data_IF_705848611653
#
_entry.id   IF_705848611653
#
_cell.length_a   1.000
_cell.length_b   1.000
_cell.length_c   1.000
_cell.angle_alpha   90.00
_cell.angle_beta   90.00
_cell.angle_gamma   90.00
#
_symmetry.space_group_name_H-M   'P 1'
#
loop_
_entity.id
_entity.type
_entity.pdbx_description
1 polymer ?
#
# COMPACT_ATOMS: atom_id res chain seq x y z
N UNK A 1 -17.92 15.28 24.58
CA UNK A 1 -15.63 15.25 24.00
C UNK A 1 -15.57 14.37 24.20
N UNK A 2 -15.30 13.27 24.03
CA UNK A 2 -14.46 11.79 24.38
C UNK A 2 -13.87 11.41 23.29
N UNK A 3 -12.02 11.64 23.34
CA UNK A 3 -11.28 11.48 23.09
C UNK A 3 -11.81 10.02 23.02
N UNK A 4 -11.14 9.27 21.43
CA UNK A 4 -11.70 7.67 21.03
C UNK A 4 -10.35 6.83 21.93
N UNK A 5 -9.09 7.23 22.03
CA UNK A 5 -7.73 7.03 22.04
C UNK A 5 -8.03 6.22 23.86
N UNK A 6 -8.94 7.52 24.27
CA UNK A 6 -9.09 7.53 25.93
C UNK A 6 -9.88 6.40 26.14
N UNK A 7 -10.90 6.33 25.51
CA UNK A 7 -11.77 4.85 25.35
C UNK A 7 -10.98 3.90 25.55
N UNK A 8 -10.35 3.60 24.14
CA UNK A 8 -9.19 2.92 23.89
C UNK A 8 -8.21 2.19 25.25
N UNK A 9 -7.44 3.33 25.57
CA UNK A 9 -7.02 3.32 26.87
C UNK A 9 -7.49 2.67 28.20
N UNK A 10 -8.94 2.80 28.37
CA UNK A 10 -9.79 2.14 29.32
C UNK A 10 -9.84 0.29 28.97
N UNK A 11 -9.90 0.28 27.34
CA UNK A 11 -10.10 -1.04 27.64
C UNK A 11 -8.81 -2.21 27.31
N UNK A 12 -7.72 -1.08 27.48
CA UNK A 12 -6.35 -1.66 27.51
C UNK A 12 -6.12 -2.43 25.55
N UNK A 13 -6.69 -1.67 24.97
CA UNK A 13 -6.46 -1.60 23.16
C UNK A 13 -5.60 -0.55 23.02
N UNK A 14 -5.27 -1.14 21.87
CA UNK A 14 -3.98 0.37 20.99
C UNK A 14 -4.73 -0.09 19.37
N UNK A 15 -5.47 1.36 19.14
CA UNK A 15 -5.71 1.95 18.21
C UNK A 15 -5.16 2.86 17.18
N UNK A 16 -4.97 2.62 15.98
CA UNK A 16 -4.48 3.43 14.76
C UNK A 16 -5.53 3.40 13.49
N UNK A 17 -5.39 4.30 12.85
CA UNK A 17 -5.45 4.76 11.36
C UNK A 17 -4.67 4.79 10.46
N UNK A 18 -4.86 4.34 9.10
CA UNK A 18 -4.31 5.15 8.06
C UNK A 18 -4.83 5.51 6.76
N UNK A 19 -4.63 5.75 5.78
CA UNK A 19 -5.04 6.31 4.28
C UNK A 19 -4.06 5.84 3.51
N UNK A 20 -4.93 5.18 2.38
CA UNK A 20 -3.73 4.90 1.44
C UNK A 20 -4.79 5.32 0.32
N UNK A 21 -3.92 5.04 -1.33
CA UNK A 21 -4.76 5.28 -2.42
C UNK A 21 -6.00 4.96 -2.79
N UNK A 22 -6.62 4.43 -1.73
CA UNK A 22 -7.63 3.24 -2.31
C UNK A 22 -8.42 3.22 -0.89
N UNK A 23 -8.00 3.47 0.27
CA UNK A 23 -8.93 2.86 1.64
C UNK A 23 -8.30 3.55 2.11
N UNK A 24 -9.20 3.99 3.60
CA UNK A 24 -9.61 4.94 4.56
C UNK A 24 -9.36 2.89 5.72
N UNK A 25 -8.42 2.67 6.72
CA UNK A 25 -8.50 1.51 7.44
C UNK A 25 -8.52 2.46 8.65
N UNK A 26 -9.45 1.66 9.48
CA UNK A 26 -9.64 2.06 11.40
C UNK A 26 -9.61 0.68 12.01
N UNK A 27 -8.11 0.76 12.91
CA UNK A 27 -7.91 -0.62 13.79
C UNK A 27 -7.74 -0.39 14.94
N UNK A 28 -8.01 -1.74 15.78
CA UNK A 28 -7.27 -1.77 16.83
C UNK A 28 -6.85 -2.98 16.90
N UNK A 29 -6.10 -3.32 18.36
CA UNK A 29 -5.72 -4.74 18.65
C UNK A 29 -5.62 -4.78 20.42
N UNK A 30 -6.33 -5.83 20.86
CA UNK A 30 -6.11 -6.15 22.07
C UNK A 30 -5.89 -7.29 22.33
N UNK A 31 -5.63 -7.78 24.13
CA UNK A 31 -5.00 -8.88 24.58
C UNK A 31 -6.74 -9.26 24.96
N UNK A 32 -7.47 -8.40 25.66
CA UNK A 32 -8.26 -8.59 25.89
C UNK A 32 -9.18 -7.63 25.65
N UNK A 33 -10.73 -7.83 26.71
CA UNK A 33 -11.85 -6.65 26.26
C UNK A 33 -12.41 -6.40 24.83
N UNK A 34 -12.20 -7.82 24.07
CA UNK A 34 -12.27 -7.53 22.69
C UNK A 34 -13.96 -7.00 22.38
N UNK A 35 -15.32 -7.04 22.83
CA UNK A 35 -16.43 -6.76 22.53
C UNK A 35 -16.60 -5.70 23.06
N UNK A 36 -15.40 -4.81 24.00
CA UNK A 36 -15.96 -3.34 24.42
C UNK A 36 -14.94 -2.50 23.19
N UNK A 37 -13.64 -2.86 23.27
CA UNK A 37 -12.85 -2.21 21.82
C UNK A 37 -13.74 -2.10 20.60
N UNK A 38 -14.43 -3.55 20.15
CA UNK A 38 -15.33 -3.60 18.98
C UNK A 38 -16.14 -2.30 18.66
N UNK A 39 -16.86 -2.72 20.20
CA UNK A 39 -18.30 -1.43 20.37
C UNK A 39 -17.71 0.15 19.94
N UNK A 40 -16.23 0.30 20.47
CA UNK A 40 -15.76 1.41 20.12
C UNK A 40 -15.86 1.53 18.57
N UNK A 41 -15.08 0.92 18.24
CA UNK A 41 -14.45 0.92 16.23
C UNK A 41 -16.38 0.91 15.49
N UNK A 42 -16.73 0.19 16.02
CA UNK A 42 -18.41 0.69 15.17
C UNK A 42 -19.19 1.43 15.52
N UNK A 43 -18.57 2.01 16.60
CA UNK A 43 -19.51 3.50 17.19
C UNK A 43 -18.61 4.34 16.67
N UNK A 44 -17.88 4.28 16.53
CA UNK A 44 -16.42 5.87 16.42
C UNK A 44 -16.74 6.19 14.67
N UNK A 45 -16.65 4.82 13.80
CA UNK A 45 -16.69 5.07 12.91
C UNK A 45 -18.31 5.62 11.81
N UNK A 46 -19.29 5.22 12.41
CA UNK A 46 -20.28 5.39 12.13
C UNK A 46 -21.29 7.03 13.21
N UNK A 47 -20.11 8.02 13.57
CA UNK A 47 -20.75 8.95 14.97
C UNK A 47 -19.56 10.39 14.13
N UNK A 48 -19.82 10.43 13.10
CA UNK A 48 -18.64 11.61 12.45
C UNK A 48 -18.86 12.95 13.04
N UNK A 49 -18.34 13.54 13.58
CA UNK A 49 -18.30 15.03 14.71
C UNK A 49 -17.63 15.98 13.76
N UNK A 50 -17.83 17.15 12.98
CA UNK A 50 -16.98 17.89 12.34
C UNK A 50 -18.12 19.35 12.69
N UNK A 51 -16.87 20.22 13.43
CA UNK A 51 -17.15 21.68 13.19
C UNK A 51 -16.28 22.52 12.48
N UNK A 52 -16.69 23.56 12.17
CA UNK A 52 -15.75 24.49 11.63
C UNK A 52 -14.37 24.85 12.60
N UNK A 53 -14.23 25.21 14.07
CA UNK A 53 -13.41 24.63 14.93
C UNK A 53 -12.48 23.62 14.73
N UNK A 54 -12.85 21.81 14.76
CA UNK A 54 -12.11 21.40 14.81
C UNK A 54 -11.72 20.81 13.12
N UNK A 55 -12.21 21.73 12.52
CA UNK A 55 -11.25 21.35 10.82
C UNK A 55 -10.76 22.74 10.74
N UNK A 56 -10.56 23.81 11.38
CA UNK A 56 -9.23 24.72 11.55
C UNK A 56 -8.58 24.05 12.08
N UNK A 57 -8.56 23.57 13.17
CA UNK A 57 -7.51 22.98 14.24
C UNK A 57 -6.64 21.86 13.45
N UNK A 58 -7.55 20.94 12.97
CA UNK A 58 -6.93 20.17 12.10
C UNK A 58 -6.36 20.15 10.56
N UNK A 59 -6.42 21.19 9.98
CA UNK A 59 -5.70 22.00 9.30
C UNK A 59 -4.55 22.09 9.64
N UNK A 60 -4.12 22.82 10.88
CA UNK A 60 -2.69 23.17 11.46
C UNK A 60 -2.21 22.14 11.19
N UNK A 61 -2.48 20.73 12.19
CA UNK A 61 -2.05 19.25 12.16
C UNK A 61 -1.30 19.12 10.84
N UNK A 62 -2.33 18.78 9.84
CA UNK A 62 -1.83 18.22 8.78
C UNK A 62 -1.30 18.56 7.44
N UNK A 63 -1.09 20.48 8.18
CA UNK A 63 -0.41 21.45 7.66
C UNK A 63 1.35 21.30 8.05
N UNK A 64 1.35 20.94 9.36
CA UNK A 64 2.08 20.16 9.56
C UNK A 64 3.21 18.89 9.08
N UNK A 65 2.12 18.00 8.96
CA UNK A 65 2.16 16.47 8.33
C UNK A 65 2.92 16.84 7.21
N UNK A 66 2.05 17.51 5.97
CA UNK A 66 2.81 18.17 4.41
C UNK A 66 3.60 18.36 4.71
N UNK A 67 4.18 19.55 5.18
CA UNK A 67 6.02 20.08 5.26
C UNK A 67 6.68 18.68 6.03
N UNK A 68 6.71 18.04 6.84
CA UNK A 68 7.24 16.66 7.15
C UNK A 68 6.87 16.02 5.99
N UNK A 69 6.66 15.62 4.87
CA UNK A 69 6.38 14.67 3.72
C UNK A 69 7.36 15.34 2.65
N UNK A 70 7.02 17.04 2.52
CA UNK A 70 7.98 17.68 1.63
C UNK A 70 9.28 18.19 2.07
N UNK A 71 9.59 17.52 3.55
CA UNK A 71 10.86 17.63 3.84
C UNK A 71 11.89 16.19 3.72
N UNK A 72 10.87 15.11 3.14
CA UNK A 72 11.62 13.48 3.13
C UNK A 72 11.92 13.66 1.63
N UNK A 73 13.37 12.91 1.50
CA UNK A 73 13.43 13.00 0.36
C UNK A 73 13.34 12.06 0.02
N UNK A 74 12.82 10.66 0.58
CA UNK A 74 12.11 9.32 0.11
C UNK A 74 10.83 9.70 -0.30
N UNK A 75 10.23 10.45 0.20
CA UNK A 75 8.86 10.80 0.14
C UNK A 75 8.79 11.50 -1.51
N UNK A 76 9.25 12.62 -1.63
CA UNK A 76 9.63 13.15 -2.75
C UNK A 76 9.72 12.76 -4.22
N UNK A 77 11.15 11.43 -4.07
CA UNK A 77 11.42 10.62 -5.05
C UNK A 77 10.46 9.79 -5.58
N UNK A 78 9.42 9.33 -4.66
CA UNK A 78 8.62 8.45 -4.70
C UNK A 78 7.51 8.71 -6.16
N UNK A 79 7.23 10.23 -4.95
CA UNK A 79 5.71 10.57 -5.86
C UNK A 79 6.84 11.72 -6.97
N UNK A 80 7.94 12.33 -7.35
CA UNK A 80 8.05 12.32 -8.25
C UNK A 80 8.34 11.70 -9.80
N UNK A 81 8.70 10.15 -9.39
CA UNK A 81 8.52 8.76 -9.91
C UNK A 81 6.92 8.66 -10.52
N UNK A 82 6.38 8.78 -9.60
CA UNK A 82 4.64 8.34 -10.14
C UNK A 82 4.35 9.77 -10.89
N UNK A 83 4.68 10.82 -10.71
CA UNK A 83 4.15 11.99 -11.54
C UNK A 83 5.38 11.74 -13.05
N UNK A 84 5.75 11.17 -12.65
CA UNK A 84 7.03 10.85 -14.12
C UNK A 84 6.16 9.90 -15.06
N UNK A 85 5.60 8.92 -14.60
CA UNK A 85 5.24 7.65 -15.01
C UNK A 85 3.57 7.60 -15.46
N UNK A 86 3.03 8.51 -14.98
CA UNK A 86 1.36 8.70 -14.93
C UNK A 86 0.96 10.01 -15.08
N UNK A 87 -0.20 9.97 -16.06
CA UNK A 87 -0.31 11.14 -17.13
C UNK A 87 -1.41 11.50 -16.51
N UNK A 88 -2.72 11.09 -15.88
CA UNK A 88 -3.84 10.86 -15.24
C UNK A 88 -4.40 10.61 -14.31
N UNK A 89 -3.92 9.16 -14.20
CA UNK A 89 -4.11 8.22 -13.20
C UNK A 89 -4.00 9.29 -11.37
N UNK A 90 -4.64 9.09 -10.71
CA UNK A 90 -4.89 9.70 -9.42
C UNK A 90 -3.74 9.40 -8.41
N UNK A 91 -3.39 8.27 -8.76
CA UNK A 91 -2.17 7.92 -7.94
C UNK A 91 -0.82 8.42 -8.17
N UNK A 92 -0.30 9.65 -8.85
CA UNK A 92 0.26 10.84 -9.19
C UNK A 92 0.12 12.08 -8.07
N UNK A 93 -0.62 12.12 -7.50
CA UNK A 93 -1.20 13.43 -6.77
C UNK A 93 -0.64 12.65 -4.99
N UNK A 94 -0.06 13.59 -4.48
CA UNK A 94 0.18 12.91 -3.37
C UNK A 94 -0.95 13.23 -2.45
N UNK A 95 -0.95 12.01 -1.66
CA UNK A 95 -2.17 11.69 -0.68
C UNK A 95 -2.14 12.34 0.55
N UNK A 96 -1.20 13.12 0.90
CA UNK A 96 -1.15 14.14 1.91
C UNK A 96 -1.50 15.49 1.53
N UNK A 97 -1.67 15.25 0.20
CA UNK A 97 -2.39 16.91 -0.47
C UNK A 97 -1.31 18.16 -0.34
N UNK A 98 -2.02 19.19 -0.47
CA UNK A 98 -0.60 20.64 0.07
C UNK A 98 -1.70 21.21 0.93
N UNK A 99 -1.13 22.48 1.49
CA UNK A 99 -1.67 23.73 1.87
C UNK A 99 -2.68 23.97 2.01
N UNK A 100 -2.74 24.51 0.26
CA UNK A 100 -3.65 25.10 -0.59
C UNK A 100 -4.95 24.10 -0.28
N UNK A 101 -4.69 22.83 -0.62
CA UNK A 101 -5.85 22.11 -0.84
C UNK A 101 -6.22 21.82 0.12
N UNK A 102 -6.02 21.60 1.45
CA UNK A 102 -6.79 21.24 2.81
C UNK A 102 -7.06 22.73 3.68
N UNK A 103 -6.62 23.95 2.78
CA UNK A 103 -7.60 24.73 3.31
C UNK A 103 -8.61 24.99 2.65
N UNK A 104 -9.07 24.29 1.53
CA UNK A 104 -10.62 24.23 0.91
C UNK A 104 -11.52 23.19 1.56
N UNK A 105 -10.67 22.31 2.74
CA UNK A 105 -11.74 21.36 3.04
C UNK A 105 -12.72 22.52 4.51
N UNK A 106 -13.97 22.11 4.59
CA UNK A 106 -14.87 22.59 5.48
C UNK A 106 -15.96 21.19 6.05
N UNK A 107 -16.10 21.53 6.93
CA UNK A 107 -17.25 20.39 7.47
C UNK A 107 -18.05 20.05 6.71
N UNK A 108 -18.70 20.94 6.09
CA UNK A 108 -19.65 20.69 5.01
C UNK A 108 -19.32 19.46 4.05
N UNK A 109 -18.02 19.88 3.59
CA UNK A 109 -17.24 18.72 2.88
C UNK A 109 -17.20 17.41 3.39
N UNK A 110 -16.41 17.66 4.90
CA UNK A 110 -16.41 16.46 5.13
C UNK A 110 -17.66 15.48 5.40
N UNK A 111 -18.66 16.58 5.83
CA UNK A 111 -19.80 15.65 5.91
C UNK A 111 -20.57 15.23 4.91
N UNK A 112 -20.52 15.94 3.76
CA UNK A 112 -20.31 15.36 2.16
C UNK A 112 -19.74 14.32 1.55
N UNK A 113 -18.43 14.00 1.86
CA UNK A 113 -17.20 13.17 1.62
C UNK A 113 -17.98 11.90 2.80
N UNK A 114 -18.22 11.95 3.88
CA UNK A 114 -18.70 11.07 5.00
C UNK A 114 -19.75 10.42 4.22
N UNK A 115 -21.25 10.82 4.01
CA UNK A 115 -22.15 10.67 3.69
C UNK A 115 -21.90 9.53 2.29
N UNK A 116 -20.99 9.79 1.49
CA UNK A 116 -21.02 9.29 0.41
C UNK A 116 -20.16 8.25 0.26
N UNK A 117 -19.09 8.28 1.12
CA UNK A 117 -18.34 7.19 1.23
C UNK A 117 -17.99 6.14 2.20
N UNK A 118 -18.83 6.39 3.76
CA UNK A 118 -19.19 5.47 4.92
C UNK A 118 -20.80 4.81 5.07
N UNK A 119 -21.01 3.99 3.55
CA UNK A 119 -21.87 3.61 3.41
C UNK A 119 -21.48 2.05 4.04
N UNK A 120 -22.27 1.85 4.37
CA UNK A 120 -22.11 0.27 4.87
C UNK A 120 -21.56 -1.31 4.10
N UNK A 121 -22.31 -0.75 2.51
CA UNK A 121 -22.01 -1.30 1.74
C UNK A 121 -20.91 -1.26 1.05
N UNK A 122 -20.16 -0.18 1.63
CA UNK A 122 -18.84 0.12 0.70
C UNK A 122 -17.68 0.50 2.45
N UNK A 123 -17.94 -0.82 3.15
CA UNK A 123 -17.17 -0.52 4.28
C UNK A 123 -16.91 -2.09 4.28
N UNK A 124 -15.68 -2.78 5.18
CA UNK A 124 -15.15 -4.07 5.33
C UNK A 124 -14.84 -4.05 6.91
N UNK A 125 -15.89 -4.99 7.62
CA UNK A 125 -15.34 -5.20 8.99
C UNK A 125 -14.40 -6.93 8.92
N UNK A 126 -13.26 -6.66 9.34
CA UNK A 126 -12.15 -8.14 9.31
C UNK A 126 -11.82 -8.26 10.81
N UNK A 127 -12.16 -9.16 10.85
CA UNK A 127 -11.30 -9.46 12.66
C UNK A 127 -10.30 -10.81 12.79
N UNK A 128 -9.45 -10.84 13.34
CA UNK A 128 -8.56 -11.97 13.64
C UNK A 128 -8.11 -11.95 15.10
N UNK A 129 -8.09 -13.16 15.38
CA UNK A 129 -8.05 -13.31 16.81
C UNK A 129 -8.33 -14.57 17.55
N UNK A 130 -7.91 -14.38 18.71
CA UNK A 130 -9.29 -15.14 19.80
C UNK A 130 -10.71 -14.93 20.09
N UNK A 131 -11.59 -15.23 18.98
CA UNK A 131 -13.05 -14.70 19.39
C UNK A 131 -13.54 -15.41 17.84
N UNK A 132 -14.70 -15.85 18.72
CA UNK A 132 -15.64 -16.73 17.43
C UNK A 132 -16.91 -15.55 16.46
N UNK A 133 -17.08 -16.19 15.46
CA UNK A 133 -18.09 -15.35 14.32
C UNK A 133 -19.21 -14.60 15.57
N UNK A 134 -19.45 -15.50 16.18
CA UNK A 134 -20.98 -15.59 16.74
C UNK A 134 -20.61 -14.06 17.89
N UNK A 135 -19.42 -13.99 18.22
CA UNK A 135 -19.51 -12.64 19.35
C UNK A 135 -19.31 -11.31 18.72
N UNK A 136 -18.50 -11.39 17.58
CA UNK A 136 -18.50 -10.23 16.64
C UNK A 136 -19.70 -9.70 15.95
N UNK A 137 -20.65 -10.88 15.42
CA UNK A 137 -22.07 -10.82 15.06
C UNK A 137 -23.07 -10.09 15.71
N UNK A 138 -23.17 -10.48 17.49
CA UNK A 138 -23.36 -10.03 18.47
C UNK A 138 -23.49 -8.66 18.53
N UNK A 139 -22.14 -8.12 18.54
CA UNK A 139 -21.62 -6.97 18.62
C UNK A 139 -22.17 -6.12 17.23
N UNK A 140 -21.67 -6.58 16.20
CA UNK A 140 -22.13 -5.62 14.63
C UNK A 140 -23.76 -5.61 14.76
N UNK A 141 -24.80 -6.66 15.05
CA UNK A 141 -25.67 -6.50 14.55
C UNK A 141 -26.93 -5.85 15.88
N UNK A 142 -26.08 -5.27 16.91
CA UNK A 142 -26.44 -4.71 17.72
C UNK A 142 -26.11 -2.82 17.76
N UNK A 143 -25.33 -2.85 16.85
CA UNK A 143 -24.56 -1.79 16.60
C UNK A 143 -24.53 -0.67 15.20
N UNK A 144 -24.73 -1.51 14.26
CA UNK A 144 -24.50 -1.41 12.47
C UNK A 144 -26.27 -1.08 12.38
N UNK A 145 -26.40 0.29 11.85
CA UNK A 145 -27.35 1.03 11.41
C UNK A 145 -27.86 0.62 10.09
N UNK A 146 -28.99 -0.38 9.58
CA UNK A 146 -29.40 -0.14 8.16
C UNK A 146 -28.91 0.83 7.42
N UNK A 147 -28.59 0.92 6.31
CA UNK A 147 -28.44 1.99 5.17
C UNK A 147 -29.08 1.46 3.41
N UNK A 148 -29.25 2.44 2.93
CA UNK A 148 -29.35 1.81 1.65
C UNK A 148 -27.86 1.55 0.72
N UNK A 149 -28.14 0.96 -0.03
CA UNK A 149 -26.61 0.59 -0.99
C UNK A 149 -26.84 2.02 -2.31
N UNK A 150 -25.54 2.34 -1.99
CA UNK A 150 -25.87 3.79 -2.85
C UNK A 150 -24.95 3.63 -3.66
N UNK A 151 -24.71 2.34 -4.23
CA UNK A 151 -23.90 1.84 -5.29
C UNK A 151 -22.63 2.49 -5.72
N UNK A 152 -21.72 2.88 -5.19
CA UNK A 152 -20.27 3.37 -5.58
C UNK A 152 -19.49 3.34 -6.74
N UNK A 153 -19.61 3.74 -7.69
CA UNK A 153 -18.85 3.52 -8.48
C UNK A 153 -17.72 4.62 -9.19
N UNK A 154 -16.37 3.88 -8.84
CA UNK A 154 -15.08 4.50 -9.32
C UNK A 154 -14.66 4.32 -11.07
N UNK A 155 -14.25 6.12 -11.06
CA UNK A 155 -13.94 5.83 -12.18
C UNK A 155 -12.85 6.38 -12.91
N UNK A 156 -11.77 5.90 -13.04
CA UNK A 156 -10.68 6.56 -13.53
C UNK A 156 -10.67 6.95 -15.11
N UNK A 157 -9.38 8.03 -15.31
CA UNK A 157 -9.02 8.37 -16.69
C UNK A 157 -8.39 7.29 -17.15
N UNK A 158 -9.21 7.13 -18.32
CA UNK A 158 -7.99 6.41 -19.33
C UNK A 158 -6.50 6.88 -19.19
N UNK A 159 -5.77 5.84 -18.90
CA UNK A 159 -4.32 5.93 -18.87
C UNK A 159 -3.74 4.77 -19.80
N UNK A 160 -2.46 5.93 -20.28
CA UNK A 160 -1.55 4.48 -21.33
C UNK A 160 -0.21 4.38 -21.03
N UNK A 161 0.24 3.44 -21.13
CA UNK A 161 1.45 2.80 -20.98
C UNK A 161 2.59 3.89 -21.41
N UNK A 162 2.39 5.29 -22.36
CA UNK A 162 3.24 6.02 -22.23
C UNK A 162 3.54 6.69 -20.72
N UNK A 163 4.80 7.20 -20.80
CA UNK A 163 5.30 8.22 -20.10
C UNK A 163 5.49 9.60 -19.56
N UNK A 164 5.03 10.38 -18.87
CA UNK A 164 5.05 11.62 -19.01
C UNK A 164 6.61 12.00 -19.49
N UNK A 165 7.54 11.68 -18.80
CA UNK A 165 8.80 12.03 -18.82
C UNK A 165 9.93 11.19 -18.25
N UNK A 166 11.03 10.67 -18.57
CA UNK A 166 12.06 9.81 -18.65
C UNK A 166 12.72 9.75 -17.10
N UNK A 167 12.98 11.15 -16.89
CA UNK A 167 13.83 11.25 -15.37
C UNK A 167 13.46 12.84 -15.16
N UNK A 168 13.09 12.45 -13.46
CA UNK A 168 13.20 13.81 -12.50
C UNK A 168 14.58 13.90 -11.99
N UNK A 169 15.41 15.34 -11.77
CA UNK A 169 16.67 15.36 -10.79
C UNK A 169 16.04 16.46 -10.01
N UNK A 170 16.35 16.13 -8.40
CA UNK A 170 15.78 17.42 -8.04
C UNK A 170 17.04 17.29 -6.73
N UNK A 171 17.46 18.49 -6.07
CA UNK A 171 18.34 18.91 -5.23
C UNK A 171 17.79 18.41 -3.86
N UNK A 172 18.69 17.92 -2.80
CA UNK A 172 18.26 17.72 -1.55
C UNK A 172 19.26 17.95 -0.41
N UNK A 173 19.10 18.08 0.71
CA UNK A 173 20.02 17.54 1.44
C UNK A 173 20.31 16.44 2.14
N UNK A 174 20.21 15.33 1.40
CA UNK A 174 20.92 14.04 1.25
C UNK A 174 22.57 13.83 1.72
N UNK A 175 22.84 12.66 2.51
CA UNK A 175 24.62 11.81 2.14
C UNK A 175 24.68 11.43 1.26
N UNK A 176 23.83 10.72 0.37
CA UNK A 176 23.73 9.89 -0.70
C UNK A 176 22.67 10.03 -2.05
N UNK A 177 22.80 10.09 -3.23
CA UNK A 177 21.51 10.11 -3.67
C UNK A 177 20.33 9.47 -3.10
N UNK A 178 18.83 9.84 -3.55
CA UNK A 178 18.41 8.67 -3.50
C UNK A 178 17.27 8.17 -5.04
N UNK A 179 17.16 7.37 -5.26
CA UNK A 179 16.75 7.12 -6.56
C UNK A 179 15.39 5.91 -6.41
N UNK A 180 14.70 5.96 -6.90
CA UNK A 180 13.21 5.28 -7.65
C UNK A 180 13.52 4.68 -9.42
N UNK A 181 13.46 3.49 -9.38
CA UNK A 181 13.58 3.79 -11.34
C UNK A 181 11.99 2.72 -10.72
N UNK A 182 10.88 3.38 -11.62
CA UNK A 182 9.91 2.99 -11.90
C UNK A 182 9.47 2.65 -13.46
N UNK A 183 9.39 0.80 -13.40
CA UNK A 183 8.51 0.61 -14.73
C UNK A 183 7.20 0.63 -14.75
N UNK A 184 6.51 0.94 -15.40
CA UNK A 184 5.07 1.71 -15.78
C UNK A 184 4.28 0.07 -16.65
N UNK A 185 3.27 -0.58 -16.07
CA UNK A 185 2.92 -1.96 -16.57
C UNK A 185 1.68 -1.79 -16.79
N UNK A 186 1.29 -2.81 -17.33
CA UNK A 186 -0.40 -2.57 -17.50
C UNK A 186 -0.87 -2.98 -16.51
N UNK A 187 -2.16 -2.74 -15.85
CA UNK A 187 -2.81 -2.58 -14.71
C UNK A 187 -3.98 -4.00 -14.65
N UNK A 188 -4.30 -4.67 -14.35
CA UNK A 188 -5.03 -5.86 -14.48
C UNK A 188 -6.28 -5.65 -13.11
N UNK A 189 -7.13 -6.54 -13.00
CA UNK A 189 -8.31 -6.51 -11.83
C UNK A 189 -7.96 -8.52 -11.00
N UNK A 190 -8.43 -7.99 -9.81
CA UNK A 190 -8.79 -9.37 -9.09
C UNK A 190 -7.65 -10.30 -9.39
N UNK A 191 -7.97 -11.27 -9.41
CA UNK A 191 -7.10 -12.51 -9.13
C UNK A 191 -5.58 -12.72 -10.82
N UNK A 192 -5.93 -11.72 -11.56
CA UNK A 192 -5.13 -11.17 -12.73
C UNK A 192 -4.33 -10.48 -12.39
N UNK A 193 -4.53 -9.36 -11.50
CA UNK A 193 -3.65 -8.70 -10.92
C UNK A 193 -2.55 -9.53 -9.80
N UNK A 194 -3.43 -10.23 -8.98
CA UNK A 194 -2.14 -10.74 -7.79
C UNK A 194 -1.80 -11.90 -8.67
N UNK A 195 -1.61 -12.57 -9.88
CA UNK A 195 -0.76 -13.18 -10.47
C UNK A 195 0.09 -12.26 -11.07
N UNK A 196 -0.26 -11.48 -11.75
CA UNK A 196 1.01 -10.45 -11.89
C UNK A 196 1.93 -9.80 -11.42
N UNK A 197 1.46 -9.47 -9.70
CA UNK A 197 1.60 -8.82 -9.25
C UNK A 197 2.76 -10.13 -8.48
N UNK A 198 2.35 -11.31 -7.98
CA UNK A 198 3.08 -11.76 -7.65
C UNK A 198 4.32 -12.86 -8.25
N UNK A 199 4.16 -12.76 -10.10
CA UNK A 199 4.92 -13.00 -11.12
C UNK A 199 5.96 -12.08 -11.10
N UNK A 200 5.92 -10.55 -10.97
CA UNK A 200 6.41 -9.59 -10.99
C UNK A 200 7.20 -9.16 -9.20
N UNK A 201 6.83 -9.71 -8.34
CA UNK A 201 7.48 -9.59 -7.52
C UNK A 201 8.68 -11.04 -7.50
N UNK A 202 8.60 -12.26 -7.31
CA UNK A 202 9.23 -13.23 -7.78
C UNK A 202 10.41 -13.14 -9.02
N UNK A 203 10.23 -12.39 -10.11
CA UNK A 203 10.99 -12.27 -10.94
C UNK A 203 12.08 -11.04 -10.68
N UNK A 204 11.49 -9.47 -9.86
CA UNK A 204 12.51 -9.33 -9.49
C UNK A 204 12.95 -9.46 -8.26
N UNK A 205 13.00 -10.26 -7.46
CA UNK A 205 13.38 -10.55 -6.30
C UNK A 205 14.90 -11.69 -6.81
N UNK A 206 14.23 -12.26 -8.13
CA UNK A 206 15.17 -13.26 -8.89
C UNK A 206 16.38 -12.46 -9.59
N UNK A 207 15.86 -11.36 -10.03
CA UNK A 207 17.06 -10.51 -10.45
C UNK A 207 17.70 -9.92 -9.85
N UNK A 208 17.21 -9.08 -8.48
CA UNK A 208 18.07 -8.23 -8.00
C UNK A 208 17.76 -8.07 -6.33
N UNK A 209 17.11 -9.38 -5.45
CA UNK A 209 16.86 -9.38 -4.10
C UNK A 209 18.60 -9.80 -3.64
N UNK A 210 18.39 -10.05 -2.40
CA UNK A 210 19.67 -9.79 -1.75
C UNK A 210 20.73 -10.96 -2.04
N UNK A 211 19.90 -11.95 -2.06
CA UNK A 211 20.96 -12.84 -2.77
C UNK A 211 21.47 -13.51 -4.05
N UNK A 212 20.98 -12.38 -5.18
CA UNK A 212 20.99 -12.53 -6.43
C UNK A 212 22.56 -11.81 -7.04
N UNK A 213 23.08 -12.21 -8.15
CA UNK A 213 24.32 -12.28 -8.60
C UNK A 213 24.75 -10.66 -8.68
N UNK A 214 22.90 -9.98 -9.31
CA UNK A 214 23.54 -8.52 -9.74
C UNK A 214 23.62 -7.48 -8.17
N UNK A 215 22.96 -7.81 -7.18
CA UNK A 215 22.94 -7.13 -6.23
C UNK A 215 24.17 -6.86 -5.28
N UNK A 216 24.68 -8.40 -5.47
CA UNK A 216 26.30 -8.59 -4.65
C UNK A 216 26.90 -7.68 -5.45
N UNK A 217 27.14 -8.07 -6.87
CA UNK A 217 28.53 -6.82 -7.55
C UNK A 217 27.76 -5.49 -7.57
N UNK A 218 26.62 -5.16 -7.06
CA UNK A 218 26.03 -3.91 -7.06
C UNK A 218 27.36 -3.81 -5.57
N UNK A 219 26.46 -4.21 -4.75
CA UNK A 219 26.96 -3.90 -3.05
C UNK A 219 28.39 -3.55 -3.18
N UNK A 220 28.83 -4.93 -3.39
CA UNK A 220 30.83 -5.27 -3.54
C UNK A 220 31.46 -3.69 -4.05
N UNK A 221 30.61 -3.41 -5.22
CA UNK A 221 31.26 -2.43 -5.89
C UNK A 221 31.43 -1.08 -5.08
N UNK A 222 30.40 -1.12 -4.32
CA UNK A 222 29.46 0.20 -3.72
C UNK A 222 28.73 1.03 -4.15
N UNK A 223 28.24 0.61 -5.48
CA UNK A 223 27.33 0.95 -6.20
C UNK A 223 25.61 1.57 -5.61
N UNK A 224 25.24 0.74 -4.86
CA UNK A 224 24.71 0.99 -4.23
C UNK A 224 24.84 0.24 -2.64
N UNK A 225 23.89 0.31 -1.61
CA UNK A 225 24.01 -0.08 -0.19
C UNK A 225 22.59 -1.29 0.03
N UNK A 226 23.29 -1.40 1.41
CA UNK A 226 21.58 -1.95 2.25
C UNK A 226 20.11 -1.91 1.82
N UNK A 227 19.99 -0.05 1.56
CA UNK A 227 18.66 0.29 1.29
C UNK A 227 18.31 0.21 0.12
N UNK A 228 19.18 -0.90 -0.55
CA UNK A 228 18.37 -1.21 -1.93
C UNK A 228 17.40 -2.16 -2.03
N UNK A 229 15.76 -1.96 -2.32
CA UNK A 229 14.99 -2.94 -2.49
C UNK A 229 14.46 -2.63 -3.84
N UNK A 230 13.26 -4.03 -4.12
CA UNK A 230 12.60 -3.82 -5.25
C UNK A 230 11.17 -4.16 -4.56
N UNK A 231 10.06 -3.44 -4.87
CA UNK A 231 8.75 -3.74 -4.84
C UNK A 231 7.49 -3.61 -5.98
N UNK A 232 6.65 -4.25 -6.00
CA UNK A 232 5.64 -3.83 -6.93
C UNK A 232 4.59 -2.91 -6.20
N UNK A 233 4.25 -2.00 -6.56
CA UNK A 233 3.24 -1.14 -6.61
C UNK A 233 2.15 -1.14 -7.43
N UNK A 234 0.72 -1.48 -7.20
CA UNK A 234 0.25 -1.68 -7.41
C UNK A 234 -1.73 -1.08 -7.07
N UNK A 235 -2.67 -1.13 -7.71
CA UNK A 235 -4.13 -0.85 -7.13
C UNK A 235 -4.86 -0.40 -8.32
N UNK A 236 -6.41 -0.57 -8.24
CA UNK A 236 -7.31 -0.24 -8.93
C UNK A 236 -6.75 1.25 -10.17
N UNK A 237 -6.28 0.15 -11.36
CA UNK A 237 -5.67 1.44 -12.42
C UNK A 237 -4.35 1.42 -12.64
N UNK A 238 -3.77 1.20 -11.34
CA UNK A 238 -2.36 1.40 -12.28
C UNK A 238 -1.56 -0.16 -11.53
N UNK A 239 -0.39 0.00 -12.74
CA UNK A 239 0.82 -1.10 -11.88
C UNK A 239 2.25 -0.38 -12.05
N UNK A 240 3.11 -0.57 -11.23
CA UNK A 240 4.13 -0.15 -11.07
C UNK A 240 5.16 -1.31 -10.48
N UNK A 241 6.34 -1.51 -11.21
CA UNK A 241 7.43 -2.47 -10.77
C UNK A 241 8.46 -1.34 -10.10
N UNK A 242 9.26 -0.71 -9.12
CA UNK A 242 10.15 0.02 -8.37
C UNK A 242 11.29 -0.69 -8.06
N UNK A 243 12.47 -0.28 -8.32
CA UNK A 243 13.70 -0.75 -7.95
C UNK A 243 14.04 0.62 -6.86
N UNK A 244 14.87 0.94 -5.81
CA UNK A 244 14.76 1.84 -4.90
C UNK A 244 16.16 2.08 -4.20
N UNK A 245 16.49 2.84 -3.56
CA UNK A 245 17.22 3.03 -2.78
C UNK A 245 18.61 4.13 -2.77
N UNK A 246 19.75 4.23 -2.15
CA UNK A 246 20.92 5.01 -2.26
C UNK A 246 21.32 4.37 -3.17
N UNK A 247 22.48 5.24 -3.87
CA UNK A 247 23.25 5.25 -4.78
C UNK A 247 24.14 6.35 -5.22
N UNK A 248 25.76 6.40 -5.00
CA UNK A 248 26.27 7.21 -5.73
C UNK A 248 26.34 7.49 -7.50
N UNK A 249 25.92 6.36 -8.26
CA UNK A 249 25.68 6.69 -9.06
C UNK A 249 24.08 6.30 -9.63
N UNK A 250 23.18 6.30 -9.41
CA UNK A 250 21.76 6.21 -9.94
C UNK A 250 21.39 5.59 -11.48
N UNK A 251 22.25 6.36 -11.70
CA UNK A 251 21.92 6.25 -13.83
C UNK A 251 23.17 4.74 -14.20
N UNK A 252 24.27 4.56 -13.51
CA UNK A 252 24.67 3.51 -13.50
C UNK A 252 23.57 1.86 -13.05
N UNK A 253 23.25 2.10 -11.79
CA UNK A 253 22.25 1.28 -11.12
C UNK A 253 21.23 0.72 -12.56
N UNK A 254 20.73 2.21 -12.82
CA UNK A 254 19.45 1.90 -13.97
C UNK A 254 19.93 0.85 -15.29
N UNK A 255 20.95 1.34 -15.82
CA UNK A 255 21.87 0.86 -16.53
C UNK A 255 22.15 -0.60 -16.29
N UNK A 256 22.21 -1.14 -15.05
CA UNK A 256 22.66 -2.54 -14.72
C UNK A 256 21.06 -3.06 -14.81
N UNK A 257 20.35 -2.61 -13.99
CA UNK A 257 18.83 -3.00 -14.34
C UNK A 257 18.15 -3.34 -15.18
N UNK A 258 18.29 -2.19 -16.21
CA UNK A 258 17.81 -2.41 -17.65
C UNK A 258 18.82 -3.64 -18.65
N UNK A 259 20.31 -3.51 -17.99
CA UNK A 259 20.91 -4.78 -18.76
C UNK A 259 20.36 -6.26 -18.14
N UNK A 260 20.45 -6.45 -16.78
CA UNK A 260 19.77 -7.46 -16.48
C UNK A 260 18.08 -7.88 -16.54
N UNK A 261 17.37 -7.20 -17.06
CA UNK A 261 15.78 -7.10 -17.59
C UNK A 261 15.82 -7.23 -18.81
N UNK A 262 16.81 -6.90 -19.59
CA UNK A 262 16.90 -7.40 -21.44
C UNK A 262 17.56 -8.81 -21.09
N UNK A 263 18.24 -8.73 -20.78
CA UNK A 263 19.28 -10.42 -20.43
C UNK A 263 18.19 -11.40 -20.20
N UNK A 264 17.36 -11.17 -19.28
CA UNK A 264 16.26 -12.07 -18.87
C UNK A 264 14.88 -12.53 -19.70
N UNK A 265 14.75 -11.29 -20.05
CA UNK A 265 13.90 -11.29 -21.32
C UNK A 265 14.74 -12.45 -22.72
N UNK A 266 15.53 -12.20 -22.79
CA UNK A 266 15.91 -13.00 -23.56
C UNK A 266 16.53 -14.25 -23.47
N UNK A 267 17.26 -14.66 -22.39
CA UNK A 267 17.80 -16.39 -21.92
C UNK A 267 17.32 -16.51 -20.70
N UNK A 268 15.79 -16.12 -20.40
CA UNK A 268 15.06 -16.43 -18.97
C UNK A 268 16.18 -16.06 -17.16
N UNK A 269 15.13 -15.95 -16.72
CA UNK A 269 15.43 -16.03 -15.18
C UNK A 269 16.73 -17.41 -14.80
N UNK A 270 16.64 -17.19 -13.93
CA UNK A 270 18.27 -17.77 -13.27
C UNK A 270 16.50 -19.33 -12.39
N UNK A 271 16.93 -20.38 -12.77
CA UNK A 271 16.15 -21.30 -12.32
C UNK A 271 16.10 -21.91 -10.90
N UNK A 272 17.38 -22.14 -10.45
CA UNK A 272 17.93 -22.35 -9.00
C UNK A 272 17.54 -21.28 -8.14
N UNK A 273 17.93 -19.93 -8.28
CA UNK A 273 17.75 -18.27 -7.73
C UNK A 273 15.78 -18.22 -7.73
N UNK A 274 15.01 -18.10 -9.02
CA UNK A 274 13.72 -18.33 -8.81
C UNK A 274 12.84 -19.45 -8.23
N UNK A 275 13.56 -20.39 -7.57
CA UNK A 275 13.47 -21.47 -6.61
C UNK A 275 13.41 -21.26 -5.61
N UNK A 276 14.74 -20.93 -5.16
CA UNK A 276 14.71 -20.23 -3.91
C UNK A 276 13.92 -19.03 -3.43
N UNK A 277 14.00 -18.03 -4.46
CA UNK A 277 12.91 -16.65 -3.84
C UNK A 277 11.49 -17.39 -3.65
N UNK A 278 11.00 -18.17 -4.48
CA UNK A 278 9.63 -18.26 -4.75
C UNK A 278 9.22 -19.05 -3.25
N UNK A 279 10.27 -20.04 -2.61
CA UNK A 279 10.01 -21.11 -1.57
C UNK A 279 9.88 -19.73 -0.31
N UNK A 280 10.98 -18.91 -0.39
CA UNK A 280 11.29 -18.21 0.90
C UNK A 280 9.89 -17.02 1.08
N UNK A 281 9.47 -16.31 0.00
CA UNK A 281 8.17 -15.85 0.03
C UNK A 281 7.06 -16.57 0.36
N UNK A 282 6.88 -17.90 0.08
CA UNK A 282 6.12 -18.95 0.19
C UNK A 282 6.31 -19.29 1.84
N UNK A 283 6.98 -19.24 2.35
CA UNK A 283 7.51 -19.67 3.87
C UNK A 283 7.54 -18.53 4.43
N UNK A 284 7.50 -17.23 4.18
CA UNK A 284 7.18 -15.25 4.47
C UNK A 284 5.43 -15.94 4.90
N UNK A 285 4.78 -16.23 3.63
CA UNK A 285 3.48 -15.65 4.17
C UNK A 285 3.17 -16.99 4.95
N UNK A 286 3.44 -17.90 4.51
CA UNK A 286 2.73 -19.03 6.07
C UNK A 286 3.29 -18.52 7.52
N UNK A 287 4.26 -18.22 7.92
CA UNK A 287 4.81 -17.53 9.15
C UNK A 287 4.20 -16.21 9.60
N UNK A 288 4.00 -15.48 8.69
CA UNK A 288 2.53 -14.40 8.86
C UNK A 288 1.58 -14.97 9.35
N UNK A 289 0.86 -15.76 8.80
CA UNK A 289 -0.28 -16.50 9.24
C UNK A 289 -0.66 -17.16 11.28
N UNK A 290 0.52 -16.91 12.13
CA UNK A 290 0.68 -16.36 13.28
C UNK A 290 0.89 -15.44 14.05
N UNK A 291 0.76 -14.12 12.80
CA UNK A 291 0.61 -12.73 13.28
C UNK A 291 -0.99 -11.74 12.70
N UNK A 292 -1.79 -12.03 13.84
CA UNK A 292 -3.02 -11.52 13.90
C UNK A 292 -3.40 -9.94 13.04
N UNK A 293 -1.93 -9.32 13.38
CA UNK A 293 -2.41 -7.83 12.50
C UNK A 293 -2.00 -8.41 11.34
N UNK A 294 -1.00 -9.31 10.35
CA UNK A 294 -0.92 -9.41 9.40
C UNK A 294 -1.84 -10.18 9.10
N UNK A 295 -2.75 -11.11 9.32
CA UNK A 295 -3.85 -11.83 8.96
C UNK A 295 -5.15 -10.56 8.38
N UNK A 296 -5.42 -10.19 9.79
CA UNK A 296 -6.47 -9.05 9.24
C UNK A 296 -6.37 -8.00 8.25
N UNK A 297 -4.50 -7.50 8.22
CA UNK A 297 -4.53 -6.99 6.64
C UNK A 297 -4.95 -7.22 6.07
N UNK A 298 -4.21 -9.10 5.81
CA UNK A 298 -4.30 -9.57 4.51
C UNK A 298 -5.91 -10.04 4.14
N UNK A 299 -6.49 -9.95 5.63
CA UNK A 299 -8.19 -10.39 4.86
C UNK A 299 -8.93 -8.67 4.17
N UNK A 300 -8.61 -7.63 4.78
CA UNK A 300 -9.01 -6.37 4.08
C UNK A 300 -8.25 -6.20 2.62
N UNK A 301 -7.08 -6.64 2.12
CA UNK A 301 -6.33 -6.00 1.33
C UNK A 301 -6.66 -7.24 -0.10
N UNK A 302 -6.96 -9.06 0.30
CA UNK A 302 -7.40 -9.39 -0.80
C UNK A 302 -9.22 -9.83 -0.56
N UNK A 303 -9.89 -8.95 0.22
CA UNK A 303 -11.28 -8.33 -0.40
C UNK A 303 -11.78 -7.23 -1.12
N UNK A 304 -10.64 -6.15 -0.82
CA UNK A 304 -10.47 -5.25 -1.69
C UNK A 304 -9.65 -4.84 -3.10
N UNK A 305 -9.33 -6.32 -3.41
CA UNK A 305 -8.42 -7.00 -4.69
C UNK A 305 -9.80 -7.87 -5.08
N UNK A 306 -10.76 -8.32 -4.60
CA UNK A 306 -11.65 -9.62 -5.21
C UNK A 306 -11.41 -10.56 -4.98
N UNK A 307 -10.21 -11.16 -4.18
CA UNK A 307 -9.82 -12.53 -3.51
C UNK A 307 -9.53 -12.67 -2.45
N UNK A 308 -9.55 -13.81 -2.59
CA UNK A 308 -9.66 -14.45 -0.91
C UNK A 308 -8.05 -14.53 -0.52
N UNK A 309 -8.33 -14.73 1.24
CA UNK A 309 -7.00 -14.59 1.96
C UNK A 309 -5.70 -15.90 1.53
N UNK A 310 -6.21 -17.03 1.06
CA UNK A 310 -5.24 -17.98 0.26
C UNK A 310 -5.02 -17.52 -0.85
N UNK A 311 -5.12 -16.97 -1.68
CA UNK A 311 -5.47 -16.85 -3.27
C UNK A 311 -3.59 -16.66 -3.43
N UNK A 312 -3.21 -15.85 -2.87
CA UNK A 312 -1.64 -15.40 -2.74
C UNK A 312 -0.68 -16.70 -2.54
N UNK A 313 -1.24 -17.39 -1.62
CA UNK A 313 -0.33 -18.97 -1.47
C UNK A 313 -0.40 -20.02 -2.52
N UNK A 314 -1.50 -19.53 -2.75
CA UNK A 314 -2.16 -20.83 -3.93
C UNK A 314 -1.81 -20.32 -5.29
N UNK A 315 -1.64 -19.24 -5.70
CA UNK A 315 -0.78 -18.58 -7.21
C UNK A 315 0.19 -18.74 -6.70
N UNK A 316 0.99 -18.33 -5.74
CA UNK A 316 2.68 -18.74 -5.82
C UNK A 316 2.88 -20.21 -5.64
N UNK A 317 2.59 -21.19 -5.07
CA UNK A 317 2.23 -22.56 -5.23
C UNK A 317 2.56 -23.04 -6.67
N UNK A 318 1.50 -22.49 -7.54
CA UNK A 318 1.06 -22.79 -9.02
C UNK A 318 2.53 -22.08 -9.56
N UNK A 319 2.71 -21.32 -9.30
CA UNK A 319 3.77 -20.08 -10.43
C UNK A 319 5.06 -21.18 -10.84
N UNK A 320 5.09 -21.05 -12.38
CA UNK A 320 6.16 -21.81 -12.93
C UNK A 320 7.30 -20.89 -13.42
N UNK A 321 8.34 -20.58 -13.83
CA UNK A 321 9.27 -19.91 -14.52
C UNK A 321 9.03 -19.63 -15.80
N UNK A 322 8.33 -20.46 -16.70
CA UNK A 322 7.90 -20.17 -17.91
C UNK A 322 6.51 -18.94 -17.82
N UNK A 323 5.52 -18.76 -16.49
CA UNK A 323 5.05 -17.52 -16.66
C UNK A 323 5.34 -16.68 -15.45
N UNK A 324 6.63 -16.64 -15.10
CA UNK A 324 7.16 -15.72 -14.64
C UNK A 324 8.01 -14.63 -15.77
N UNK A 325 7.68 -14.31 -16.76
CA UNK A 325 8.56 -13.98 -18.28
C UNK A 325 7.47 -12.94 -18.91
N UNK A 326 7.22 -12.00 -18.64
CA UNK A 326 5.78 -10.70 -18.40
C UNK A 326 7.08 -9.89 -19.49
#
# INVERSE_FOLDING_TARGET
DCDVFDLYAKTGASANAFTSFDKTCYFFSCSDNFKASLEILLSFVQSPYFTPESVAKEQGIIGQEIRMCDDDPGWRVFFNMLCGLYQKHPVRIDIAGTIESIAQITDDLLYRCYRTFYNLHNMVLAVAGNCTVDEVLEVADRLLKPCDDQKLETVFPEETLDIVRPETVETAAVGQPLFNLGIKCQPRSSMDNLRAEMQAHIAMLTLSGSSSLLYQEMLQSGLVNESFSSEVFNGDGFFTMIFGGESRDPKAVREKITAAILDAQKNGLDETMFTECKKTTYGNLVREQNNVSAVTNALVASHMAGCGLYDTMQVLSEMTLELSLI
#
